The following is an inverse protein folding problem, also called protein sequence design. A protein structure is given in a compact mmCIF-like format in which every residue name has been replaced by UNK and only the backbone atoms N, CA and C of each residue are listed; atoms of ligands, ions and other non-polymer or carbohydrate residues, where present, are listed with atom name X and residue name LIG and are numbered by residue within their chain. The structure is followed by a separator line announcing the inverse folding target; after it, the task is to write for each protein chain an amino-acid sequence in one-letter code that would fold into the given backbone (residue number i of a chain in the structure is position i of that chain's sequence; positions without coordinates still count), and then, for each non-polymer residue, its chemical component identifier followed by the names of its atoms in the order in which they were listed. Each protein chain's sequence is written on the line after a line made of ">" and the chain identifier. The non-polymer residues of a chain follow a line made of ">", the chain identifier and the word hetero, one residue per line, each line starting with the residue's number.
data_IF_453530794376
#
_entry.id   IF_453530794376
#
_cell.length_a   1.000
_cell.length_b   1.000
_cell.length_c   1.000
_cell.angle_alpha   90.00
_cell.angle_beta   90.00
_cell.angle_gamma   90.00
#
_symmetry.space_group_name_H-M   'P 1'
#
loop_
_entity.id
_entity.type
_entity.pdbx_description
1 polymer ?
#
# COMPACT_ATOMS: atom_id res chain seq x y z
N UNK A 1 -9.00 -12.34 -5.56
CA UNK A 1 -9.29 -11.42 -5.92
C UNK A 1 -7.98 -10.83 -7.07
N UNK A 2 -8.25 -10.75 -8.14
CA UNK A 2 -7.24 -9.87 -8.72
C UNK A 2 -7.10 -8.52 -8.86
N UNK A 3 -6.02 -8.38 -9.07
CA UNK A 3 -5.50 -6.84 -8.37
C UNK A 3 -4.28 -6.23 -9.48
N UNK A 4 -4.55 -5.11 -10.31
CA UNK A 4 -3.62 -4.64 -11.46
C UNK A 4 -2.45 -4.09 -10.65
N UNK A 5 -1.37 -4.07 -10.16
CA UNK A 5 -0.02 -3.78 -9.87
C UNK A 5 0.28 -2.16 -10.88
N UNK A 6 -0.19 -1.13 -10.43
CA UNK A 6 0.55 0.15 -11.26
C UNK A 6 1.68 0.61 -10.79
N UNK A 7 2.72 0.86 -11.30
CA UNK A 7 4.27 1.73 -10.46
C UNK A 7 3.58 2.98 -10.82
N UNK A 8 3.78 4.26 -9.80
CA UNK A 8 3.51 5.33 -9.96
C UNK A 8 4.40 6.41 -9.53
N UNK A 9 5.11 7.28 -9.91
CA UNK A 9 6.24 8.31 -9.62
C UNK A 9 4.95 9.09 -8.89
N UNK A 10 4.77 8.83 -7.44
CA UNK A 10 3.81 9.81 -6.81
C UNK A 10 4.68 10.59 -5.92
N UNK A 11 5.30 12.14 -6.76
CA UNK A 11 5.27 12.91 -5.38
C UNK A 11 4.39 13.36 -4.66
N UNK A 12 4.93 12.74 -3.60
CA UNK A 12 3.49 13.63 -2.41
C UNK A 12 3.47 15.18 -2.43
N UNK A 13 2.39 15.42 -2.08
CA UNK A 13 2.41 16.77 -1.95
C UNK A 13 3.27 16.94 -0.59
N UNK A 14 4.46 17.79 -1.18
CA UNK A 14 5.31 17.68 0.41
C UNK A 14 4.94 19.29 0.68
N UNK A 15 3.89 19.29 1.62
CA UNK A 15 3.88 20.43 2.62
C UNK A 15 5.44 20.85 2.92
N UNK A 16 5.75 22.02 2.67
CA UNK A 16 6.95 22.63 2.83
C UNK A 16 6.83 22.83 4.41
N UNK A 17 7.13 22.01 5.64
CA UNK A 17 7.69 22.21 7.30
C UNK A 17 9.16 21.76 7.02
N UNK A 18 9.79 21.97 7.99
CA UNK A 18 11.11 21.86 8.25
C UNK A 18 11.51 20.48 8.08
N UNK A 19 12.36 19.77 7.18
CA UNK A 19 12.99 18.55 7.36
C UNK A 19 13.13 17.51 8.68
N UNK A 20 11.83 16.57 8.27
CA UNK A 20 12.43 15.42 8.74
C UNK A 20 12.07 14.45 7.75
N UNK A 21 13.38 13.97 7.39
CA UNK A 21 14.01 12.54 6.81
C UNK A 21 12.85 11.46 7.35
N UNK A 22 11.70 11.61 7.17
CA UNK A 22 11.08 10.03 7.70
C UNK A 22 11.98 9.14 7.27
N UNK A 23 11.91 7.84 7.79
CA UNK A 23 12.62 7.01 7.79
C UNK A 23 11.70 6.21 6.84
N UNK A 24 11.89 5.10 5.87
CA UNK A 24 11.17 4.08 5.18
C UNK A 24 10.07 4.10 5.93
N UNK A 25 9.23 4.27 6.07
CA UNK A 25 7.98 3.96 7.21
C UNK A 25 7.20 2.39 7.36
N UNK A 26 7.94 1.74 7.83
CA UNK A 26 7.99 0.21 8.47
C UNK A 26 6.66 0.31 8.87
N UNK A 27 5.65 -0.49 8.47
CA UNK A 27 4.51 -0.46 8.86
C UNK A 27 4.19 -0.45 10.45
N UNK A 28 3.49 0.39 11.19
CA UNK A 28 3.62 0.47 12.72
C UNK A 28 2.89 -0.97 13.22
N UNK A 29 3.76 -1.70 13.68
CA UNK A 29 2.91 -2.74 14.18
C UNK A 29 2.42 -2.72 15.60
N UNK A 30 1.17 -2.70 15.08
CA UNK A 30 0.45 -2.66 16.56
C UNK A 30 0.44 -3.92 17.58
N UNK A 31 0.68 -4.68 18.59
CA UNK A 31 1.07 -4.84 19.48
C UNK A 31 -0.23 -6.12 20.11
N UNK A 32 -0.27 -6.74 20.66
CA UNK A 32 -1.77 -7.77 21.02
C UNK A 32 -2.51 -8.11 19.88
N UNK A 33 -2.33 -7.87 18.70
CA UNK A 33 -2.82 -9.14 17.61
C UNK A 33 -3.64 -10.46 17.57
N UNK A 34 -3.03 -11.19 18.76
CA UNK A 34 -3.48 -12.31 18.76
C UNK A 34 -4.91 -12.60 19.43
N UNK A 35 -5.76 -11.47 20.49
CA UNK A 35 -6.80 -11.58 20.48
C UNK A 35 -7.84 -11.70 19.31
N UNK A 36 -8.97 -12.38 19.89
CA UNK A 36 -10.15 -11.67 18.61
C UNK A 36 -10.75 -10.68 19.26
N UNK A 37 -10.32 -10.04 18.06
CA UNK A 37 -10.96 -8.19 17.74
C UNK A 37 -11.83 -8.23 16.67
N UNK A 38 -12.50 -7.62 16.18
CA UNK A 38 -13.66 -7.15 15.40
C UNK A 38 -12.26 -6.71 14.37
N UNK A 39 -12.70 -6.69 12.99
CA UNK A 39 -11.91 -6.09 11.95
C UNK A 39 -11.68 -4.54 11.97
N UNK A 40 -12.75 -3.88 12.19
CA UNK A 40 -12.87 -2.66 12.44
C UNK A 40 -11.77 -2.00 13.53
N UNK A 41 -11.51 -2.95 14.37
CA UNK A 41 -10.48 -2.38 15.57
C UNK A 41 -9.16 -2.41 15.17
N UNK A 42 -8.82 -3.13 14.19
CA UNK A 42 -7.70 -3.37 13.27
C UNK A 42 -7.48 -2.16 12.31
N UNK A 43 -8.49 -1.21 12.01
CA UNK A 43 -8.63 -0.20 10.76
C UNK A 43 -8.36 1.24 11.66
N UNK A 44 -6.71 1.27 11.30
CA UNK A 44 -6.38 2.61 12.40
C UNK A 44 -6.43 3.34 11.75
N UNK A 45 -6.44 3.62 9.99
CA UNK A 45 -6.16 4.54 9.27
C UNK A 45 -6.97 5.70 9.48
N UNK A 46 -6.13 7.15 9.33
CA UNK A 46 -7.51 8.11 9.61
C UNK A 46 -7.95 8.71 8.50
N UNK A 47 -9.35 9.32 8.07
CA UNK A 47 -9.64 9.79 7.03
C UNK A 47 -8.67 10.56 6.14
N UNK A 48 -7.73 11.75 6.81
CA UNK A 48 -6.51 12.25 6.25
C UNK A 48 -5.72 11.19 5.28
N UNK A 49 -5.11 10.05 5.93
CA UNK A 49 -4.77 9.37 5.30
C UNK A 49 -5.08 8.77 4.47
N UNK A 50 -6.61 8.37 4.33
CA UNK A 50 -7.43 7.62 3.01
C UNK A 50 -7.54 8.50 1.92
N UNK A 51 -8.03 10.00 2.86
CA UNK A 51 -8.17 11.05 1.19
C UNK A 51 -7.13 11.34 0.43
N UNK A 52 -5.48 11.15 0.97
CA UNK A 52 -4.38 11.17 0.38
C UNK A 52 -4.60 9.82 -0.50
N UNK A 53 -4.63 8.47 0.24
CA UNK A 53 -4.52 7.53 -0.44
C UNK A 53 -5.21 7.30 -1.64
N UNK A 54 -6.39 8.21 -1.51
CA UNK A 54 -7.10 7.89 -3.06
C UNK A 54 -6.79 9.04 -4.34
N UNK A 55 -6.20 9.63 -3.46
CA UNK A 55 -5.73 11.28 -4.70
C UNK A 55 -5.39 11.04 -6.10
N UNK A 56 -5.92 11.02 -7.02
CA UNK A 56 -6.11 10.83 -8.56
C UNK A 56 -4.30 10.90 -8.79
N UNK A 57 -3.48 10.24 -9.57
CA UNK A 57 -1.97 10.53 -10.12
C UNK A 57 -2.76 10.84 -12.14
N UNK A 58 -1.90 10.98 -12.21
CA UNK A 58 -1.77 11.32 -13.67
C UNK A 58 -1.84 10.51 -14.11
N UNK A 59 -2.26 9.69 -15.05
CA UNK A 59 -2.08 8.33 -15.66
C UNK A 59 -0.68 7.76 -16.74
N UNK A 60 0.09 8.94 -17.13
CA UNK A 60 0.66 9.56 -17.86
C UNK A 60 1.85 8.53 -17.31
N UNK A 61 1.70 9.00 -16.01
CA UNK A 61 3.42 8.79 -15.03
C UNK A 61 3.08 7.19 -14.22
N UNK A 62 2.25 6.46 -14.96
CA UNK A 62 1.76 5.08 -14.59
C UNK A 62 2.10 4.33 -14.98
N UNK A 63 3.33 3.20 -14.99
CA UNK A 63 3.60 1.71 -15.54
C UNK A 63 2.84 0.64 -14.83
N UNK A 64 2.27 0.14 -15.48
CA UNK A 64 1.58 -1.43 -15.41
C UNK A 64 2.71 -2.07 -15.04
N UNK A 65 2.65 -2.60 -14.05
CA UNK A 65 3.79 -4.19 -13.60
C UNK A 65 3.24 -4.99 -13.94
N UNK A 66 2.53 -5.28 -13.93
CA UNK A 66 0.86 -6.77 -14.16
C UNK A 66 -0.03 -6.48 -13.01
N UNK A 67 -0.65 -8.11 -12.97
CA UNK A 67 -1.79 -8.34 -12.46
C UNK A 67 -0.91 -9.40 -11.56
N UNK A 68 -1.75 -9.56 -10.37
CA UNK A 68 -1.47 -10.60 -9.23
C UNK A 68 -2.81 -10.47 -8.21
N UNK A 69 -2.82 -12.06 -7.66
CA UNK A 69 -3.77 -12.33 -6.98
C UNK A 69 -2.87 -11.29 -5.54
N UNK A 70 -4.09 -10.79 -5.06
CA UNK A 70 -3.88 -10.25 -3.74
C UNK A 70 -4.19 -10.71 -2.72
N UNK A 71 -3.42 -11.48 -1.43
CA UNK A 71 -3.77 -11.62 -0.28
C UNK A 71 -3.49 -10.64 1.09
N UNK A 72 -4.84 -10.60 2.00
CA UNK A 72 -4.74 -10.28 3.11
C UNK A 72 -3.13 -9.85 3.88
N UNK A 73 -2.42 -9.09 4.17
CA UNK A 73 -0.90 -8.80 4.82
C UNK A 73 -1.65 -9.24 6.05
N UNK A 74 -0.13 -8.78 7.18
CA UNK A 74 -0.34 -8.86 8.41
C UNK A 74 -1.35 -7.53 8.81
N UNK A 75 -2.46 -8.02 10.09
CA UNK A 75 -3.06 -7.08 9.84
C UNK A 75 -2.36 -6.32 11.22
N UNK A 76 -1.30 -6.77 11.85
CA UNK A 76 -0.69 -5.75 12.94
C UNK A 76 -0.04 -5.04 12.02
N UNK A 77 0.70 -4.96 10.71
CA UNK A 77 1.55 -4.12 10.09
C UNK A 77 0.27 -2.80 9.41
N UNK A 78 -0.06 -1.64 10.19
CA UNK A 78 -0.96 -0.27 9.84
C UNK A 78 0.05 0.16 8.80
N UNK A 79 -0.92 0.71 7.96
CA UNK A 79 -0.50 1.89 6.80
C UNK A 79 -0.84 0.76 5.42
N UNK A 80 -0.76 2.05 4.72
CA UNK A 80 -0.93 1.84 3.10
C UNK A 80 0.36 0.99 2.20
N UNK A 81 0.36 0.01 2.69
CA UNK A 81 1.65 -1.29 1.92
C UNK A 81 1.23 -2.82 1.04
N UNK A 82 1.83 -2.72 -0.28
CA UNK A 82 1.55 -4.12 -0.35
C UNK A 82 3.29 -4.72 -1.22
N UNK A 83 3.41 -5.97 -0.55
CA UNK A 83 4.52 -6.97 -0.76
C UNK A 83 4.58 -7.16 -1.80
N UNK A 84 5.27 -7.45 -2.68
CA UNK A 84 4.86 -8.21 -4.00
C UNK A 84 6.84 -7.97 -4.48
N UNK A 85 7.07 -9.47 -5.24
CA UNK A 85 8.07 -9.77 -5.90
C UNK A 85 8.27 -8.88 -7.27
N UNK A 86 7.36 -8.17 -7.51
CA UNK A 86 7.43 -7.13 -8.55
C UNK A 86 8.52 -6.36 -8.84
N UNK A 87 8.27 -5.54 -7.46
CA UNK A 87 9.50 -4.80 -7.50
C UNK A 87 10.64 -5.19 -7.01
N UNK A 88 11.95 -4.59 -7.13
CA UNK A 88 13.20 -4.73 -6.26
C UNK A 88 13.41 -3.93 -4.85
N UNK A 89 13.35 -2.93 -5.17
CA UNK A 89 13.29 -2.20 -4.15
C UNK A 89 11.88 -1.43 -3.80
N UNK A 90 11.90 -0.50 -2.69
CA UNK A 90 10.63 -0.17 -1.80
C UNK A 90 10.58 1.10 -2.57
N UNK A 91 9.23 0.96 -2.92
CA UNK A 91 8.98 2.53 -4.20
C UNK A 91 7.52 2.69 -3.81
N UNK A 92 7.00 3.90 -3.99
CA UNK A 92 5.77 4.02 -4.35
C UNK A 92 4.64 4.08 -5.32
N UNK A 93 3.52 3.27 -5.21
CA UNK A 93 2.50 2.70 -6.52
C UNK A 93 1.62 2.85 -6.44
N UNK A 94 0.73 2.34 -7.08
CA UNK A 94 -0.97 2.01 -7.23
C UNK A 94 -1.37 1.32 -7.47
N UNK A 95 -2.52 0.16 -6.47
CA UNK A 95 -3.46 -0.61 -7.07
C UNK A 95 -4.27 -0.28 -7.47
N UNK A 96 -5.35 -0.92 -8.83
CA UNK A 96 -6.43 -0.75 -8.95
C UNK A 96 -7.00 -2.23 -9.10
N UNK A 97 -7.84 -2.02 -8.31
CA UNK A 97 -8.92 -3.03 -7.86
C UNK A 97 -9.86 -3.03 -8.94
N UNK A 98 -9.56 -3.78 -10.17
CA UNK A 98 -10.39 -4.05 -11.29
C UNK A 98 -12.12 -4.43 -11.03
N UNK A 99 -12.61 -5.60 -10.12
CA UNK A 99 -13.20 -5.79 -10.27
C UNK A 99 -14.67 -4.94 -9.16
N UNK A 100 -14.04 -3.70 -8.25
CA UNK A 100 -14.37 -2.70 -7.71
C UNK A 100 -14.74 -1.49 -8.66
N UNK A 101 -13.52 -1.19 -9.68
CA UNK A 101 -13.30 0.35 -9.71
C UNK A 101 -12.29 0.70 -8.98
N UNK A 102 -11.64 0.71 -7.52
CA UNK A 102 -11.14 0.95 -6.75
C UNK A 102 -9.60 1.23 -7.13
N UNK A 103 -9.21 2.17 -6.77
CA UNK A 103 -7.65 2.54 -6.36
C UNK A 103 -6.92 2.95 -5.16
N UNK A 104 -6.10 2.63 -4.85
CA UNK A 104 -5.38 3.44 -3.55
C UNK A 104 -3.77 2.99 -3.99
N UNK A 105 -3.18 4.14 -3.70
CA UNK A 105 -1.77 4.83 -3.52
C UNK A 105 -1.17 3.87 -2.12
N UNK A 106 -0.38 3.37 -2.52
CA UNK A 106 0.15 2.40 -1.03
C UNK A 106 2.17 2.34 -1.69
N UNK A 107 2.59 2.10 -0.94
CA UNK A 107 4.18 1.66 -0.75
C UNK A 107 4.35 0.51 -1.19
N UNK A 108 5.22 0.14 -2.48
CA UNK A 108 5.45 -1.08 -2.69
C UNK A 108 6.16 -1.49 -1.91
N UNK A 109 6.56 -2.73 -1.31
CA UNK A 109 7.67 -3.42 -0.65
C UNK A 109 8.41 -4.77 -1.62
N UNK A 110 9.25 -4.85 -1.87
CA UNK A 110 9.79 -6.03 -2.27
C UNK A 110 10.20 -7.21 -1.75
N UNK A 111 9.38 -7.99 -1.98
CA UNK A 111 9.46 -9.71 -1.20
C UNK A 111 10.37 -10.67 -2.53
N UNK A 112 11.26 -11.48 -1.46
CA UNK A 112 11.87 -12.58 -1.80
C UNK A 112 10.67 -13.76 -2.21
N UNK A 113 10.86 -14.27 -3.60
CA UNK A 113 10.01 -15.84 -4.01
C UNK A 113 9.59 -15.39 -5.21
N UNK A 114 9.68 -16.21 -5.68
CA UNK A 114 9.19 -16.53 -7.51
C UNK A 114 7.90 -16.50 -7.19
N UNK A 115 6.60 -16.32 -6.21
CA UNK A 115 5.62 -16.70 -5.91
C UNK A 115 4.72 -15.20 -6.59
N UNK A 116 3.81 -15.29 -7.63
CA UNK A 116 3.03 -14.25 -7.98
C UNK A 116 1.98 -13.18 -7.32
N UNK A 117 1.86 -13.56 -6.03
CA UNK A 117 0.92 -13.54 -4.69
C UNK A 117 1.76 -11.95 -4.37
N UNK A 118 0.63 -11.16 -4.09
CA UNK A 118 0.45 -10.01 -3.31
C UNK A 118 -0.42 -9.64 -2.12
N UNK A 119 0.98 -9.28 -0.97
CA UNK A 119 0.19 -9.08 0.42
C UNK A 119 0.05 -7.73 0.70
N UNK A 120 -1.40 -7.37 0.86
CA UNK A 120 -1.86 -5.93 0.97
C UNK A 120 -2.40 -5.48 2.30
N UNK A 121 -1.95 -4.20 2.49
CA UNK A 121 -2.67 -3.64 4.05
C UNK A 121 -3.42 -2.32 3.78
N UNK A 122 -4.71 -2.09 4.49
CA UNK A 122 -5.19 -1.00 3.74
C UNK A 122 -5.74 -0.52 5.11
N UNK A 123 -5.08 -0.62 5.99
CA UNK A 123 -5.57 0.01 7.40
C UNK A 123 -4.64 1.12 8.58
#
# INVERSE_FOLDING_TARGET
>A
MTLSLVFGCVKPPIDTGPTEVAPAVVPKVIQNTGAPVKAAALDVATEKERSIAVQSVAKSELKLLGDAIATLGNPAETGFWAKTSLVKVQTQGRITFETAGTSVNVTLYPRDGEETGVEVSLS
#
